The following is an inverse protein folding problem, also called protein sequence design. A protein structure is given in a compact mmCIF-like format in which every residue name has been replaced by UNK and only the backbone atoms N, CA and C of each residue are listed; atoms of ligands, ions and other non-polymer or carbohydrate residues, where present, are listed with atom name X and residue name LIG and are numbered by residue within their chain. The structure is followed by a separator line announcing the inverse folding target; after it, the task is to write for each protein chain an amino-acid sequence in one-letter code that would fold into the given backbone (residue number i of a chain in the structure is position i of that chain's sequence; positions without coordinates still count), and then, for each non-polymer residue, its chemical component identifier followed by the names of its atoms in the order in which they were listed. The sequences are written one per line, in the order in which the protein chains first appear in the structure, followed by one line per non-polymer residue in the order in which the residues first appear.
data_IF_859785357798
#
_entry.id   IF_859785357798
#
_cell.length_a   1.000
_cell.length_b   1.000
_cell.length_c   1.000
_cell.angle_alpha   90.00
_cell.angle_beta   90.00
_cell.angle_gamma   90.00
#
_symmetry.space_group_name_H-M   'P 1'
#
loop_
_entity.id
_entity.type
_entity.pdbx_description
1 polymer ?
#
# COMPACT_ATOMS: atom_id res chain seq x y z
N UNK A 1 16.42 -12.84 24.21
CA UNK A 1 17.26 -13.96 24.72
C UNK A 1 17.62 -15.05 23.63
N UNK A 2 18.48 -14.54 23.30
CA UNK A 2 18.90 -15.31 21.88
C UNK A 2 19.28 -17.05 22.55
N UNK A 3 18.67 -17.92 21.29
CA UNK A 3 19.25 -19.22 21.15
C UNK A 3 19.28 -19.36 19.54
N UNK A 4 20.96 -19.92 20.09
CA UNK A 4 21.61 -20.27 18.30
C UNK A 4 21.25 -21.92 18.15
N UNK A 5 21.24 -22.65 17.40
CA UNK A 5 22.43 -24.01 16.82
C UNK A 5 21.13 -24.74 15.92
N UNK A 6 21.61 -25.57 15.20
CA UNK A 6 22.30 -25.28 13.97
C UNK A 6 21.69 -25.74 12.31
N UNK A 7 22.69 -25.57 11.14
CA UNK A 7 22.36 -25.74 10.03
C UNK A 7 22.62 -27.46 9.86
N UNK A 8 21.33 -28.11 9.10
CA UNK A 8 21.91 -28.61 7.86
C UNK A 8 20.43 -28.76 6.34
N UNK A 9 21.34 -28.98 5.38
CA UNK A 9 21.18 -28.10 4.32
C UNK A 9 19.81 -29.42 3.61
N UNK A 10 18.73 -29.16 3.68
CA UNK A 10 17.90 -29.42 2.29
C UNK A 10 17.20 -28.51 1.90
N UNK A 11 16.78 -28.75 0.04
CA UNK A 11 16.05 -27.44 -0.18
C UNK A 11 14.46 -27.27 0.47
N UNK A 12 14.58 -26.18 0.75
CA UNK A 12 12.93 -25.44 1.28
C UNK A 12 13.12 -24.40 0.68
N UNK A 13 12.26 -24.37 -0.23
CA UNK A 13 11.76 -22.95 -1.37
C UNK A 13 10.64 -22.74 0.02
N UNK A 14 11.48 -22.12 1.17
CA UNK A 14 9.84 -21.44 1.51
C UNK A 14 9.75 -20.21 1.08
N UNK A 15 9.13 -19.61 0.39
CA UNK A 15 7.85 -18.84 0.16
C UNK A 15 8.27 -17.71 1.14
N UNK A 16 8.45 -16.48 0.68
CA UNK A 16 8.43 -15.28 1.51
C UNK A 16 7.45 -14.99 1.72
N UNK A 17 6.72 -15.29 2.96
CA UNK A 17 5.34 -14.79 3.38
C UNK A 17 5.53 -13.45 4.02
N UNK A 18 5.59 -12.18 3.25
CA UNK A 18 5.90 -10.97 3.82
C UNK A 18 3.88 -10.71 4.62
N UNK A 19 4.33 -10.95 5.34
CA UNK A 19 2.72 -10.39 6.89
C UNK A 19 2.73 -9.36 6.87
N UNK A 20 1.96 -8.95 6.46
CA UNK A 20 1.21 -7.22 6.75
C UNK A 20 -0.05 -7.50 7.76
N UNK A 21 0.37 -7.20 9.06
CA UNK A 21 -1.16 -7.01 9.94
C UNK A 21 -1.24 -5.61 9.92
N UNK A 22 -2.78 -5.32 9.36
CA UNK A 22 -3.29 -4.42 9.79
C UNK A 22 -3.93 -4.46 10.79
N UNK A 23 -4.73 -3.32 11.50
CA UNK A 23 -5.62 -3.22 12.71
C UNK A 23 -6.67 -4.12 12.86
N UNK A 24 -7.30 -4.53 11.72
CA UNK A 24 -8.46 -5.81 11.76
C UNK A 24 -8.55 -6.61 10.38
N UNK A 25 -7.64 -6.34 9.64
CA UNK A 25 -7.51 -7.17 8.46
C UNK A 25 -5.48 -7.71 8.45
N UNK A 26 -5.88 -8.89 7.54
CA UNK A 26 -4.60 -9.10 6.77
C UNK A 26 -4.61 -9.57 5.50
N UNK A 27 -3.33 -9.09 4.61
CA UNK A 27 -3.31 -9.11 3.10
C UNK A 27 -1.76 -10.18 2.91
N UNK A 28 -2.19 -11.14 2.18
CA UNK A 28 -0.96 -12.35 1.80
C UNK A 28 -0.66 -11.95 0.54
N UNK A 29 0.72 -12.00 0.14
CA UNK A 29 1.37 -12.00 -0.95
C UNK A 29 1.82 -13.70 -0.96
N UNK A 30 1.31 -14.74 -2.05
CA UNK A 30 2.18 -15.82 -2.39
C UNK A 30 3.16 -15.77 -3.39
N UNK A 31 3.57 -16.78 -3.63
CA UNK A 31 5.08 -16.75 -4.20
C UNK A 31 4.80 -17.01 -5.77
N UNK A 32 3.62 -17.37 -5.93
CA UNK A 32 2.75 -16.73 -7.48
C UNK A 32 2.55 -15.75 -7.95
N UNK A 33 2.74 -14.94 -6.49
CA UNK A 33 1.88 -13.47 -7.26
C UNK A 33 0.48 -13.15 -7.00
N UNK A 34 -0.21 -14.09 -6.42
CA UNK A 34 -1.88 -14.13 -6.06
C UNK A 34 -2.04 -13.16 -4.93
N UNK A 35 -3.08 -11.93 -4.27
CA UNK A 35 -3.03 -11.79 -3.34
C UNK A 35 -4.26 -12.42 -2.42
N UNK A 36 -4.03 -12.65 -1.17
CA UNK A 36 -5.66 -13.08 -0.44
C UNK A 36 -5.60 -12.12 0.62
N UNK A 37 -6.91 -12.62 1.05
CA UNK A 37 -7.03 -11.17 2.72
C UNK A 37 -8.00 -12.28 3.19
N UNK A 38 -8.19 -11.41 4.50
CA UNK A 38 -9.42 -11.91 5.20
C UNK A 38 -9.08 -10.90 6.82
N UNK A 39 -10.19 -11.10 7.00
CA UNK A 39 -10.55 -10.10 8.45
C UNK A 39 -11.55 -9.24 8.34
N UNK A 40 -11.74 -7.89 8.61
CA UNK A 40 -12.75 -7.03 8.55
C UNK A 40 -13.04 -6.67 6.99
N UNK A 41 -13.95 -6.66 6.75
CA UNK A 41 -14.50 -5.78 5.37
C UNK A 41 -15.16 -4.52 5.26
N UNK A 42 -15.12 -3.93 6.89
CA UNK A 42 -16.38 -2.72 7.01
C UNK A 42 -15.87 -1.39 5.95
N UNK A 43 -14.85 -1.78 5.71
CA UNK A 43 -14.85 -0.59 4.88
C UNK A 43 -14.19 -0.96 3.24
N UNK A 44 -14.21 -2.43 2.54
CA UNK A 44 -14.04 -3.06 1.49
C UNK A 44 -12.65 -3.35 1.85
N UNK A 45 -11.63 -3.04 2.53
CA UNK A 45 -10.26 -3.44 2.65
C UNK A 45 -10.03 -4.84 2.46
N UNK A 46 -10.45 -5.70 2.11
CA UNK A 46 -10.24 -7.29 1.69
C UNK A 46 -10.02 -7.04 0.19
N UNK A 47 -11.01 -5.98 -0.41
CA UNK A 47 -10.98 -5.64 -1.78
C UNK A 47 -11.71 -7.33 -2.51
N UNK A 48 -12.55 -7.53 -1.87
CA UNK A 48 -13.50 -8.54 -2.68
C UNK A 48 -14.88 -7.92 -2.74
N UNK A 49 -15.42 -9.06 -3.87
CA UNK A 49 -16.67 -8.31 -4.05
C UNK A 49 -17.69 -8.19 -3.28
N UNK A 50 -18.91 -7.66 -3.00
CA UNK A 50 -19.55 -6.66 -2.17
C UNK A 50 -20.50 -7.50 -1.71
N UNK A 51 -20.91 -7.95 -0.40
CA UNK A 51 -21.27 -8.81 0.69
C UNK A 51 -21.12 -9.26 1.82
N UNK A 52 -19.59 -9.32 1.66
CA UNK A 52 -18.63 -10.19 2.90
C UNK A 52 -18.21 -9.15 3.90
N UNK A 53 -19.18 -9.04 4.91
CA UNK A 53 -18.56 -7.90 6.25
C UNK A 53 -17.20 -8.63 7.01
N UNK A 54 -16.97 -9.74 6.82
CA UNK A 54 -15.66 -10.31 7.70
C UNK A 54 -15.46 -11.60 6.83
N UNK A 55 -14.31 -11.99 6.97
CA UNK A 55 -13.67 -13.43 6.38
C UNK A 55 -12.68 -14.13 7.54
N UNK A 56 -12.74 -14.86 7.42
CA UNK A 56 -12.01 -15.50 8.93
C UNK A 56 -11.09 -16.57 8.07
N UNK A 57 -11.13 -17.12 6.67
CA UNK A 57 -10.25 -17.81 5.83
C UNK A 57 -10.08 -17.02 4.92
N UNK A 58 -8.28 -17.26 4.60
CA UNK A 58 -7.91 -15.85 3.01
C UNK A 58 -8.77 -16.39 1.72
N UNK A 59 -9.37 -15.15 1.39
CA UNK A 59 -9.94 -15.31 0.01
C UNK A 59 -8.81 -14.69 -1.09
N UNK A 60 -8.91 -15.20 -2.38
CA UNK A 60 -8.22 -14.58 -3.43
C UNK A 60 -8.57 -13.69 -3.79
N UNK A 61 -8.31 -12.58 -4.00
CA UNK A 61 -8.43 -10.75 -4.91
C UNK A 61 -8.33 -11.07 -6.44
N UNK A 62 -9.18 -11.74 -7.10
CA UNK A 62 -9.43 -12.12 -8.06
C UNK A 62 -9.19 -10.96 -9.24
N UNK A 63 -9.71 -9.59 -8.62
CA UNK A 63 -9.67 -8.27 -9.71
C UNK A 63 -8.12 -8.52 -9.69
N UNK A 64 -7.14 -8.57 -9.08
CA UNK A 64 -5.78 -8.38 -9.58
C UNK A 64 -5.38 -9.69 -10.22
N UNK A 65 -5.33 -9.27 -12.09
CA UNK A 65 -5.41 -10.49 -12.96
C UNK A 65 -3.71 -10.26 -13.26
N UNK A 66 -2.54 -9.65 -13.11
CA UNK A 66 -1.49 -9.13 -13.15
C UNK A 66 -0.74 -9.83 -11.64
N UNK A 67 0.57 -10.63 -12.08
CA UNK A 67 1.34 -10.99 -11.15
C UNK A 67 1.39 -9.66 -10.05
N UNK A 68 1.28 -9.50 -8.46
CA UNK A 68 1.65 -8.91 -7.23
C UNK A 68 3.12 -8.99 -7.31
N UNK A 69 3.71 -8.38 -6.92
CA UNK A 69 5.69 -8.21 -6.27
C UNK A 69 5.24 -7.35 -5.25
N UNK A 70 4.83 -6.61 -4.73
CA UNK A 70 4.33 -6.00 -3.36
C UNK A 70 3.52 -5.76 -3.34
N UNK A 71 2.85 -6.05 -1.33
CA UNK A 71 1.77 -5.38 -1.24
C UNK A 71 1.81 -4.18 0.15
N UNK A 72 0.79 -3.49 0.27
CA UNK A 72 0.69 -2.77 1.47
C UNK A 72 -0.77 -2.90 2.29
N UNK A 73 -0.78 -3.14 3.79
CA UNK A 73 -1.92 -2.91 4.51
C UNK A 73 -2.22 -1.87 5.22
N UNK A 74 -2.76 -0.67 5.26
CA UNK A 74 -2.98 0.54 5.56
C UNK A 74 -4.03 0.15 7.35
N UNK A 75 -4.43 0.98 7.51
CA UNK A 75 -5.64 1.08 8.39
C UNK A 75 -7.18 0.22 7.98
N UNK A 76 -7.26 1.13 6.99
CA UNK A 76 -8.95 0.70 6.26
C UNK A 76 -8.48 1.01 4.39
N UNK A 77 -7.11 0.62 4.23
CA UNK A 77 -7.05 0.79 2.41
C UNK A 77 -6.09 -0.65 3.10
N UNK A 78 -5.91 -0.91 1.11
CA UNK A 78 -4.57 -1.68 1.02
C UNK A 78 -4.27 -0.93 -0.09
N UNK A 79 -2.59 -1.48 -0.76
CA UNK A 79 -2.01 -1.62 -1.67
C UNK A 79 -1.24 -2.46 -2.46
N UNK A 80 -1.24 -2.92 -3.91
CA UNK A 80 -0.61 -3.88 -4.39
C UNK A 80 -0.12 -2.89 -6.18
N UNK A 81 1.28 -3.60 -6.03
CA UNK A 81 2.10 -2.88 -7.08
C UNK A 81 1.99 -4.30 -7.80
N UNK A 82 2.02 -4.61 -8.97
CA UNK A 82 2.28 -5.85 -9.95
C UNK A 82 3.55 -5.80 -10.65
N UNK A 83 4.31 -6.62 -11.22
CA UNK A 83 4.91 -7.07 -11.76
C UNK A 83 5.45 -5.84 -13.11
N UNK A 84 4.60 -5.04 -13.77
CA UNK A 84 4.76 -4.28 -14.40
C UNK A 84 4.79 -2.82 -13.97
N UNK A 85 4.69 -2.77 -12.52
CA UNK A 85 4.77 -1.42 -12.01
C UNK A 85 3.34 -0.67 -11.58
N UNK A 86 2.12 -1.13 -12.18
CA UNK A 86 1.16 -0.75 -12.07
C UNK A 86 0.20 -0.50 -10.73
N UNK A 87 0.22 0.43 -9.98
CA UNK A 87 -0.20 0.50 -8.19
C UNK A 87 -2.15 0.58 -7.96
N UNK A 88 -2.35 -0.34 -7.47
CA UNK A 88 -3.74 -1.20 -7.27
C UNK A 88 -3.97 -0.18 -5.69
N UNK A 89 -5.09 0.49 -5.09
CA UNK A 89 -5.42 0.45 -3.99
C UNK A 89 -7.10 0.12 -3.91
N UNK A 90 -7.89 0.13 -2.81
CA UNK A 90 -8.87 -0.36 -2.52
C UNK A 90 -8.99 0.24 -0.96
N UNK A 91 -10.11 0.03 -0.25
CA UNK A 91 -10.84 0.28 0.88
C UNK A 91 -10.78 1.58 1.19
N UNK A 92 -11.97 2.20 2.10
CA UNK A 92 -12.40 3.21 2.23
C UNK A 92 -12.24 4.08 2.99
N UNK A 93 -10.93 3.67 3.65
CA UNK A 93 -10.68 4.53 5.06
C UNK A 93 -10.11 5.79 4.79
N UNK A 94 -9.27 6.22 3.68
CA UNK A 94 -9.21 7.52 3.26
C UNK A 94 -10.18 8.57 2.73
N UNK A 95 -11.44 7.84 2.50
CA UNK A 95 -12.33 8.83 1.65
C UNK A 95 -13.18 10.08 2.70
N UNK A 96 -13.40 9.68 3.94
CA UNK A 96 -13.76 10.62 4.89
C UNK A 96 -13.17 11.81 5.38
N UNK A 97 -11.75 10.91 5.71
CA UNK A 97 -10.26 12.56 5.76
C UNK A 97 -10.08 12.93 4.43
N UNK A 98 -9.93 12.66 2.93
CA UNK A 98 -10.49 13.44 1.70
C UNK A 98 -11.41 14.17 1.74
N UNK A 99 -12.88 13.81 2.21
CA UNK A 99 -14.13 14.90 2.12
C UNK A 99 -13.80 16.06 2.66
N UNK A 100 -13.12 15.47 3.64
CA UNK A 100 -13.38 16.62 4.48
C UNK A 100 -12.33 17.82 3.96
N UNK A 101 -10.94 17.25 3.93
CA UNK A 101 -10.15 18.37 3.37
C UNK A 101 -10.01 18.98 1.72
N UNK A 102 -11.03 18.45 1.53
CA UNK A 102 -11.19 18.50 -0.11
C UNK A 102 -12.58 18.73 -0.27
N UNK A 103 -13.36 19.53 0.07
CA UNK A 103 -14.99 19.42 0.38
C UNK A 103 -15.44 19.55 -1.18
N UNK A 104 -15.30 20.59 -1.44
CA UNK A 104 -15.31 21.25 -3.17
C UNK A 104 -15.09 20.25 -4.26
N UNK A 105 -14.07 19.27 -4.18
CA UNK A 105 -13.50 18.56 -5.26
C UNK A 105 -14.08 16.54 -5.35
N UNK A 106 -14.36 16.30 -6.28
CA UNK A 106 -14.45 14.78 -6.10
C UNK A 106 -13.58 13.89 -5.93
N UNK A 107 -13.52 13.01 -4.76
CA UNK A 107 -12.31 12.09 -4.44
C UNK A 107 -12.10 11.53 -5.80
N UNK A 108 -10.43 10.81 -6.25
CA UNK A 108 -10.42 9.92 -7.14
C UNK A 108 -10.89 8.34 -6.55
N UNK A 109 -11.70 7.84 -7.49
CA UNK A 109 -12.11 6.46 -7.50
C UNK A 109 -11.40 5.73 -6.44
N UNK A 110 -10.47 5.45 -7.08
CA UNK A 110 -9.36 4.45 -5.97
C UNK A 110 -9.41 4.76 -4.66
N UNK A 111 -9.97 6.05 -4.18
CA UNK A 111 -9.85 6.62 -2.32
C UNK A 111 -11.11 5.72 -1.77
N UNK A 112 -12.35 5.93 -3.30
CA UNK A 112 -13.66 5.46 -2.29
C UNK A 112 -13.91 3.62 -2.67
N UNK A 113 -13.36 3.25 -3.90
CA UNK A 113 -13.23 1.46 -4.29
C UNK A 113 -13.23 0.76 -3.26
N UNK A 114 -14.14 -0.03 -2.80
CA UNK A 114 -14.04 -1.36 -2.38
C UNK A 114 -13.77 -2.71 -2.80
N UNK A 115 -13.18 -2.31 -3.96
CA UNK A 115 -12.38 -3.70 -4.79
C UNK A 115 -11.11 -2.71 -5.37
N UNK A 116 -10.44 -3.66 -5.83
CA UNK A 116 -9.03 -2.95 -6.34
C UNK A 116 -9.06 -1.92 -7.66
N UNK A 117 -8.82 -0.98 -7.14
CA UNK A 117 -8.73 -0.02 -8.57
C UNK A 117 -7.57 0.57 -8.88
N UNK A 118 -7.34 0.89 -9.99
CA UNK A 118 -6.31 1.84 -10.40
C UNK A 118 -5.60 2.69 -10.25
N UNK A 119 -4.41 3.18 -9.34
CA UNK A 119 -4.27 4.58 -8.90
C UNK A 119 -3.96 5.32 -9.58
N UNK A 120 -4.64 6.63 -10.22
CA UNK A 120 -4.21 7.52 -11.27
C UNK A 120 -3.27 8.45 -10.87
N UNK A 121 -2.51 8.67 -11.89
CA UNK A 121 -1.21 10.01 -11.52
C UNK A 121 0.32 9.00 -11.36
N UNK A 122 0.69 7.60 -11.97
CA UNK A 122 1.61 6.21 -11.70
C UNK A 122 1.42 5.86 -12.62
N UNK A 123 0.39 6.20 -14.03
CA UNK A 123 0.68 5.00 -15.08
C UNK A 123 2.15 5.27 -15.98
N UNK A 124 3.09 6.14 -16.29
CA UNK A 124 3.91 5.85 -16.95
C UNK A 124 5.16 5.45 -15.99
N UNK A 125 4.76 5.17 -14.43
CA UNK A 125 5.95 4.84 -13.85
C UNK A 125 6.45 3.31 -13.74
N UNK A 126 7.62 2.96 -13.33
CA UNK A 126 7.71 1.35 -12.97
C UNK A 126 7.58 1.31 -11.16
N UNK A 127 6.39 1.42 -10.78
CA UNK A 127 6.72 1.59 -9.00
C UNK A 127 7.19 0.03 -9.01
N UNK A 128 8.10 0.27 -7.87
CA UNK A 128 8.83 -0.99 -7.47
C UNK A 128 8.38 -2.13 -5.32
N UNK A 129 7.53 -0.83 -5.23
CA UNK A 129 7.72 -0.92 -3.81
C UNK A 129 6.70 0.15 -3.20
N UNK A 130 5.38 -0.54 -2.67
CA UNK A 130 4.29 0.31 -2.23
C UNK A 130 4.54 0.04 -0.55
N UNK A 131 3.97 1.08 0.20
CA UNK A 131 4.27 1.25 1.72
C UNK A 131 2.84 2.00 2.74
N UNK A 132 2.65 1.94 3.27
CA UNK A 132 1.18 2.84 4.35
C UNK A 132 1.60 2.67 5.69
N UNK A 133 0.90 4.00 6.22
CA UNK A 133 0.65 4.15 7.09
C UNK A 133 -0.92 4.39 7.46
N UNK A 134 -1.46 4.70 8.87
CA UNK A 134 -3.03 4.56 9.27
C UNK A 134 -3.47 4.95 8.37
N UNK A 135 -3.50 6.32 7.56
CA UNK A 135 -4.30 6.90 6.34
C UNK A 135 -4.06 7.62 5.42
N UNK A 136 -2.08 7.19 4.90
CA UNK A 136 -1.43 7.75 4.26
C UNK A 136 -0.75 6.06 3.13
N UNK A 137 -0.25 6.72 2.34
CA UNK A 137 0.68 5.89 0.50
C UNK A 137 1.47 6.26 0.59
N UNK A 138 2.65 5.55 0.21
CA UNK A 138 3.91 6.10 -0.50
C UNK A 138 4.20 4.72 -1.32
N UNK A 139 4.74 5.26 -2.51
CA UNK A 139 4.97 4.28 -3.81
C UNK A 139 6.29 4.86 -4.17
N UNK A 140 7.70 3.56 -4.43
CA UNK A 140 8.83 3.72 -4.67
C UNK A 140 9.60 3.52 -6.42
N UNK A 141 9.82 4.31 -6.88
CA UNK A 141 9.60 4.17 -8.37
C UNK A 141 10.92 3.08 -8.20
N UNK A 142 11.54 2.23 -9.52
CA UNK A 142 12.95 2.05 -9.66
C UNK A 142 13.92 2.61 -10.02
N UNK A 143 13.65 4.34 -10.62
CA UNK A 143 14.25 5.02 -10.59
C UNK A 143 14.77 6.09 -9.09
N UNK A 144 13.68 5.48 -8.45
CA UNK A 144 14.12 5.92 -7.09
C UNK A 144 13.53 7.34 -6.30
N UNK A 145 12.63 7.54 -7.37
CA UNK A 145 11.32 8.17 -6.96
C UNK A 145 10.20 8.39 -5.74
N UNK A 146 10.30 8.81 -4.98
CA UNK A 146 9.43 8.89 -4.24
C UNK A 146 8.15 9.62 -4.24
N UNK A 147 6.72 9.21 -4.02
CA UNK A 147 5.64 8.96 -4.52
C UNK A 147 4.93 9.19 -3.53
N UNK A 148 3.90 10.34 -2.48
CA UNK A 148 2.78 10.06 -2.05
C UNK A 148 1.80 10.52 -1.70
N UNK A 149 0.78 9.89 -1.01
CA UNK A 149 -0.81 10.57 -1.18
C UNK A 149 -1.62 10.15 0.37
N UNK A 150 -2.68 10.79 0.41
CA UNK A 150 -3.58 10.75 1.77
C UNK A 150 -3.57 11.56 2.48
N UNK A 151 -3.71 11.38 3.87
CA UNK A 151 -3.55 11.95 5.01
C UNK A 151 -2.39 12.63 5.14
N UNK A 152 -2.02 13.71 5.33
CA UNK A 152 -0.93 14.83 5.97
C UNK A 152 -0.84 15.87 7.23
N UNK A 153 -2.02 15.13 8.06
CA UNK A 153 -2.32 15.75 8.75
C UNK A 153 -1.14 16.11 9.93
N UNK A 154 -0.10 15.83 9.95
CA UNK A 154 1.36 15.90 10.79
C UNK A 154 2.40 16.08 9.66
N UNK A 155 2.08 16.93 9.02
CA UNK A 155 3.32 16.65 7.58
C UNK A 155 4.29 15.44 7.42
N UNK A 156 3.72 14.43 7.46
CA UNK A 156 4.40 13.45 6.91
C UNK A 156 4.71 12.85 5.59
N UNK A 157 4.01 13.78 5.09
CA UNK A 157 4.03 13.83 3.25
C UNK A 157 4.73 15.02 2.80
N UNK A 158 5.64 15.40 3.05
CA UNK A 158 6.38 16.79 2.96
C UNK A 158 5.68 17.51 1.52
N UNK A 159 4.31 18.04 2.37
CA UNK A 159 3.62 19.34 1.49
C UNK A 159 3.00 20.00 2.46
N UNK A 160 2.36 21.04 1.69
CA UNK A 160 1.75 21.84 2.87
C UNK A 160 0.09 21.63 2.91
N UNK A 161 -0.24 20.78 1.53
CA UNK A 161 -1.65 20.85 1.79
C UNK A 161 -2.00 19.54 3.11
N UNK A 162 -2.59 19.68 3.44
CA UNK A 162 -3.46 18.43 4.67
C UNK A 162 -4.07 17.24 4.25
N UNK A 163 -4.22 17.76 2.94
CA UNK A 163 -4.68 16.01 2.55
C UNK A 163 -4.06 15.85 1.06
N UNK A 164 -3.73 14.84 0.41
CA UNK A 164 -2.99 14.50 -0.83
C UNK A 164 -4.31 13.58 -1.84
N UNK A 165 -4.99 14.23 -2.85
CA UNK A 165 -5.81 13.53 -3.74
C UNK A 165 -5.38 12.17 -4.12
N UNK A 166 -3.94 12.32 -4.76
CA UNK A 166 -3.94 12.10 -5.85
C UNK A 166 -2.09 12.11 -5.39
N UNK A 167 -1.25 10.65 -5.98
CA UNK A 167 0.31 10.50 -5.61
C UNK A 167 0.83 11.90 -6.12
N UNK A 168 1.91 12.46 -5.15
CA UNK A 168 2.72 13.38 -5.24
C UNK A 168 4.16 12.78 -5.22
N UNK A 169 4.85 13.53 -5.98
CA UNK A 169 6.40 13.33 -6.41
C UNK A 169 6.68 14.05 -4.96
N UNK A 170 7.34 13.76 -4.15
CA UNK A 170 8.91 14.70 -3.14
C UNK A 170 9.42 14.72 -4.14
N UNK A 171 9.68 16.27 -3.67
CA UNK A 171 11.46 16.91 -4.46
C UNK A 171 12.48 16.08 -4.27
N UNK A 172 13.00 15.81 -5.10
CA UNK A 172 14.75 15.29 -5.07
C UNK A 172 15.57 16.26 -3.78
N UNK A 173 15.33 17.61 -3.91
CA UNK A 173 16.18 18.45 -3.26
C UNK A 173 16.17 18.26 -1.83
N UNK A 174 14.85 17.64 -0.78
CA UNK A 174 14.39 16.59 0.14
C UNK A 174 15.34 15.77 0.27
N UNK A 175 16.50 15.01 -0.63
CA UNK A 175 17.40 13.88 -0.62
C UNK A 175 18.76 14.79 -1.33
N UNK A 176 18.71 15.66 -0.79
CA UNK A 176 19.92 16.16 -1.59
C UNK A 176 20.34 15.73 -3.05
N UNK A 177 19.55 15.47 -3.32
CA UNK A 177 19.27 15.58 -5.15
C UNK A 177 19.86 13.61 -5.16
N UNK A 178 19.45 12.85 -4.28
CA UNK A 178 19.94 11.62 -3.73
C UNK A 178 18.92 10.65 -4.35
N UNK A 179 19.37 9.18 -4.74
CA UNK A 179 17.77 8.57 -5.27
C UNK A 179 17.47 7.44 -3.64
N UNK A 180 15.85 7.64 -4.17
CA UNK A 180 15.35 6.71 -2.36
C UNK A 180 15.94 5.39 -3.18
N UNK A 181 16.50 4.79 -1.97
CA UNK A 181 16.79 3.50 -2.46
C UNK A 181 15.60 2.04 -1.52
N UNK A 182 15.26 2.91 -0.87
CA UNK A 182 14.25 2.05 0.45
C UNK A 182 13.18 3.21 1.40
N UNK A 183 11.97 2.70 1.17
CA UNK A 183 11.27 3.10 1.67
C UNK A 183 10.03 2.48 2.98
N UNK A 184 9.99 2.64 4.42
CA UNK A 184 8.96 2.24 5.23
C UNK A 184 8.21 3.62 5.34
N UNK A 185 7.12 2.78 6.50
CA UNK A 185 5.83 3.56 6.72
C UNK A 185 5.54 3.08 8.27
N UNK A 186 5.42 4.26 9.23
CA UNK A 186 4.73 4.17 10.42
C UNK A 186 3.32 4.47 10.72
N UNK A 187 2.89 4.42 11.39
CA UNK A 187 1.54 5.14 12.12
C UNK A 187 1.50 6.21 10.93
N UNK A 188 2.12 7.04 11.24
CA UNK A 188 1.98 8.58 11.10
C UNK A 188 3.34 9.09 10.74
N UNK A 189 4.64 8.44 10.10
CA UNK A 189 4.97 8.94 9.28
C UNK A 189 5.92 7.96 8.39
N UNK A 190 7.05 8.60 7.65
CA UNK A 190 7.12 7.74 7.01
C UNK A 190 9.34 7.78 7.03
N UNK A 191 9.31 6.58 6.67
CA UNK A 191 11.19 6.38 6.59
C UNK A 191 11.37 6.47 5.17
N UNK A 192 12.51 7.20 4.55
CA UNK A 192 13.44 6.74 3.35
C UNK A 192 15.00 7.00 3.59
N UNK A 193 15.28 6.02 2.79
CA UNK A 193 16.87 5.62 2.53
C UNK A 193 16.96 6.07 1.41
N UNK A 194 18.18 7.32 1.19
CA UNK A 194 19.05 7.35 -0.13
C UNK A 194 20.11 6.26 0.14
#
# INVERSE_FOLDING_TARGET
MFCLLPLAPYWLTVLSFKWLVAFDFTILLTGNGQVLSCGSNAFGQLGLPPGARRQVTPQVIELLSEKVVCIAAGMRHALAVTESGLVFQWGTGMASPGRRACPEKPLPSFLTAKEPCRVTGLENLKVKTVVTGSCHSASLTDEGELYVWGSNKHGQLVSPATFLPKPQKIEASCFQNEKVAMVWSGWTHLVAQT
#
